data_IF_338692542559
#
_entry.id   IF_338692542559
#
_cell.length_a   1.000
_cell.length_b   1.000
_cell.length_c   1.000
_cell.angle_alpha   90.00
_cell.angle_beta   90.00
_cell.angle_gamma   90.00
#
_symmetry.space_group_name_H-M   'P 1'
#
loop_
_entity.id
_entity.type
_entity.pdbx_description
1 polymer ?
#
# COMPACT_ATOMS: atom_id res chain seq x y z
N UNK A 1 16.27 19.55 -0.93
CA UNK A 1 16.71 18.07 0.14
C UNK A 1 15.77 17.55 0.76
N UNK A 2 15.15 16.14 0.63
CA UNK A 2 13.47 16.11 1.51
C UNK A 2 14.25 15.99 3.24
N UNK A 3 13.46 16.38 3.71
CA UNK A 3 13.19 16.40 5.23
C UNK A 3 12.68 14.90 5.57
N UNK A 4 12.54 14.26 5.08
CA UNK A 4 10.84 12.85 5.00
C UNK A 4 12.09 11.77 5.74
N UNK A 5 12.90 11.52 5.29
CA UNK A 5 13.23 10.26 6.19
C UNK A 5 14.03 10.46 7.53
N UNK A 6 14.27 11.59 7.66
CA UNK A 6 14.86 12.53 8.71
C UNK A 6 13.98 12.84 10.06
N UNK A 7 12.70 13.23 9.55
CA UNK A 7 11.56 13.16 10.16
C UNK A 7 11.21 11.63 10.83
N UNK A 8 11.02 10.79 9.66
CA UNK A 8 10.42 9.52 10.09
C UNK A 8 11.48 9.16 11.65
N UNK A 9 12.86 8.55 11.09
CA UNK A 9 13.86 8.70 12.07
C UNK A 9 14.07 9.39 13.48
N UNK A 10 13.33 10.37 12.95
CA UNK A 10 13.12 11.20 14.25
C UNK A 10 12.23 10.92 15.36
N UNK A 11 10.15 10.64 14.35
CA UNK A 11 9.55 10.25 14.93
C UNK A 11 9.58 8.91 15.93
N UNK A 12 10.26 8.00 14.99
CA UNK A 12 10.53 6.25 15.59
C UNK A 12 11.45 6.38 17.19
N UNK A 13 12.15 7.59 17.15
CA UNK A 13 12.92 7.59 18.35
C UNK A 13 12.10 7.99 19.44
N UNK A 14 11.36 8.95 19.34
CA UNK A 14 9.96 9.41 20.16
C UNK A 14 9.13 8.66 20.76
N UNK A 15 8.54 8.05 19.38
CA UNK A 15 6.88 7.19 19.58
C UNK A 15 6.87 6.53 18.48
N UNK A 16 6.32 5.40 18.42
CA UNK A 16 5.57 4.64 17.58
C UNK A 16 4.59 5.80 16.65
N UNK A 17 5.21 5.59 15.18
CA UNK A 17 4.23 6.20 14.65
C UNK A 17 2.57 5.52 13.98
N UNK A 18 1.64 6.22 13.72
CA UNK A 18 0.16 5.86 13.07
C UNK A 18 -0.24 6.08 11.34
N UNK A 19 -0.02 5.20 11.01
CA UNK A 19 -0.64 5.34 9.57
C UNK A 19 -2.24 5.46 9.51
N UNK A 20 -2.87 5.61 9.43
CA UNK A 20 -4.49 5.96 9.11
C UNK A 20 -5.03 7.11 7.84
N UNK A 21 -5.48 6.22 7.05
CA UNK A 21 -6.44 7.33 5.90
C UNK A 21 -5.41 8.13 4.79
N UNK A 22 -4.12 7.23 4.49
CA UNK A 22 -3.38 7.52 3.62
C UNK A 22 -2.87 6.88 2.46
N UNK A 23 -3.07 5.73 2.37
CA UNK A 23 -3.05 4.81 1.28
C UNK A 23 -4.25 3.65 0.77
N UNK A 24 -4.17 2.69 0.11
CA UNK A 24 -4.97 1.69 -0.51
C UNK A 24 -4.70 0.86 0.98
N UNK A 25 -4.02 0.92 1.71
CA UNK A 25 -3.86 -0.36 2.45
C UNK A 25 -4.81 0.56 4.03
N UNK A 26 -4.72 1.80 3.86
CA UNK A 26 -4.86 2.09 5.21
C UNK A 26 -6.14 3.19 5.18
N UNK A 27 -6.52 3.62 4.47
CA UNK A 27 -7.69 4.38 3.77
C UNK A 27 -8.70 3.91 3.70
N UNK A 28 -9.41 5.03 4.26
CA UNK A 28 -11.34 5.07 4.66
C UNK A 28 -12.02 4.90 3.54
N UNK A 29 -12.65 3.93 3.17
CA UNK A 29 -13.77 3.74 2.09
C UNK A 29 -14.76 4.59 2.31
N UNK A 30 -15.86 5.10 0.80
CA UNK A 30 -16.72 5.83 0.85
C UNK A 30 -17.64 4.90 1.40
N UNK A 31 -17.94 3.57 1.51
CA UNK A 31 -18.78 2.97 1.79
C UNK A 31 -18.65 3.45 3.80
N UNK A 32 -17.73 3.42 4.24
CA UNK A 32 -17.67 3.75 5.53
C UNK A 32 -17.73 4.99 5.93
N UNK A 33 -18.20 5.74 5.58
CA UNK A 33 -18.52 7.49 5.64
C UNK A 33 -19.74 7.39 5.11
N UNK A 34 -21.36 6.84 4.90
CA UNK A 34 -21.88 6.88 3.90
C UNK A 34 -22.88 8.46 3.76
N UNK A 35 -23.51 8.84 2.51
CA UNK A 35 -23.88 10.24 2.38
C UNK A 35 -23.08 11.16 2.17
N UNK A 36 -21.73 10.80 2.33
CA UNK A 36 -20.73 11.67 1.51
C UNK A 36 -20.99 12.04 -0.21
N UNK A 37 -20.56 13.19 -0.59
CA UNK A 37 -19.99 13.61 -1.82
C UNK A 37 -19.04 13.22 -2.16
N UNK A 38 -18.75 11.92 -2.99
CA UNK A 38 -17.25 11.84 -3.42
C UNK A 38 -16.99 11.35 -4.49
N UNK A 39 -16.79 13.08 -5.57
CA UNK A 39 -16.36 13.00 -6.81
C UNK A 39 -15.21 12.50 -7.41
N UNK A 40 -14.26 12.53 -6.74
CA UNK A 40 -12.72 11.72 -6.93
C UNK A 40 -12.56 11.44 -5.84
N UNK A 41 -12.09 9.38 -5.95
CA UNK A 41 -11.24 9.03 -5.21
C UNK A 41 -10.20 8.73 -5.32
N UNK A 42 -9.28 8.29 -4.17
CA UNK A 42 -7.94 7.79 -4.18
C UNK A 42 -7.34 6.42 -4.41
N UNK A 43 -8.56 5.65 -4.60
CA UNK A 43 -8.27 4.33 -5.64
C UNK A 43 -9.66 3.86 -6.35
N UNK A 44 -9.57 3.78 -7.05
CA UNK A 44 -11.04 3.45 -8.56
C UNK A 44 -11.60 2.24 -7.76
N UNK A 45 -11.12 1.03 -7.56
CA UNK A 45 -11.67 -0.07 -7.29
C UNK A 45 -11.44 -0.36 -5.44
N UNK A 46 -11.37 0.85 -4.59
CA UNK A 46 -11.52 0.34 -3.26
C UNK A 46 -12.58 1.29 -3.07
N UNK A 47 -12.30 2.46 -3.78
CA UNK A 47 -13.22 3.64 -3.81
C UNK A 47 -12.83 4.78 -2.18
N UNK A 48 -11.22 4.47 -2.07
CA UNK A 48 -10.77 5.28 -0.86
C UNK A 48 -11.19 6.51 -0.88
N UNK A 49 -11.20 7.09 0.08
CA UNK A 49 -11.81 8.88 0.18
C UNK A 49 -10.36 9.62 0.01
N UNK A 50 -10.03 9.94 -0.65
CA UNK A 50 -8.91 11.37 -0.61
C UNK A 50 -9.19 12.08 0.70
N UNK A 51 -8.71 11.89 1.50
CA UNK A 51 -8.92 12.30 2.94
C UNK A 51 -7.71 13.79 3.03
N UNK A 52 -8.24 15.37 3.61
CA UNK A 52 -7.12 16.20 3.34
C UNK A 52 -6.36 15.97 4.47
N UNK A 53 -5.41 16.49 4.69
CA UNK A 53 -4.01 16.60 5.95
C UNK A 53 -4.73 16.49 7.47
N UNK A 54 -5.57 17.74 7.40
CA UNK A 54 -6.26 17.97 8.61
C UNK A 54 -6.87 16.80 9.20
N UNK A 55 -7.69 16.53 8.30
CA UNK A 55 -8.92 15.03 8.69
C UNK A 55 -7.76 13.75 9.31
N UNK A 56 -6.47 13.35 8.56
CA UNK A 56 -5.71 12.58 8.80
C UNK A 56 -4.87 12.65 10.47
N UNK A 57 -4.70 14.13 10.15
CA UNK A 57 -4.49 14.45 11.67
C UNK A 57 -4.98 14.34 12.80
N UNK A 58 -6.26 14.33 11.99
CA UNK A 58 -7.28 14.47 13.28
C UNK A 58 -7.77 12.97 13.60
N UNK A 59 -7.60 12.02 12.49
CA UNK A 59 -7.43 10.58 12.47
C UNK A 59 -6.65 9.88 13.88
N UNK A 60 -5.50 11.10 13.89
CA UNK A 60 -4.43 10.39 14.58
C UNK A 60 -2.70 10.35 14.13
N UNK A 61 -3.19 10.03 12.35
CA UNK A 61 -2.05 9.77 11.84
C UNK A 61 -0.99 10.95 11.87
N UNK A 62 0.28 10.01 11.33
CA UNK A 62 0.80 10.62 11.72
C UNK A 62 2.06 10.52 9.96
N UNK A 63 0.96 10.85 9.24
CA UNK A 63 0.69 11.10 7.65
C UNK A 63 -0.54 11.62 6.73
N UNK A 64 0.05 12.12 5.49
CA UNK A 64 -1.26 12.78 4.83
C UNK A 64 -0.80 12.00 3.12
N UNK A 65 -1.65 12.08 2.86
CA UNK A 65 -1.98 11.09 1.41
C UNK A 65 -1.49 12.60 0.44
N UNK A 66 -0.89 12.05 -0.31
CA UNK A 66 -0.08 12.60 -1.98
C UNK A 66 -0.32 11.49 -2.98
N UNK A 67 -0.84 11.56 -4.31
CA UNK A 67 -0.88 10.37 -5.43
C UNK A 67 -2.21 11.06 -5.86
N UNK A 68 -1.98 10.03 -6.83
CA UNK A 68 -3.54 10.35 -8.17
C UNK A 68 -4.86 10.33 -7.28
N UNK A 69 -5.57 11.12 -8.49
CA UNK A 69 -7.36 11.16 -8.32
C UNK A 69 -8.23 10.81 -9.30
N UNK A 70 -8.50 9.49 -8.54
CA UNK A 70 -9.57 8.95 -10.07
C UNK A 70 -10.98 9.97 -9.86
N UNK A 71 -11.81 10.35 -11.30
CA UNK A 71 -13.26 10.03 -11.16
C UNK A 71 -13.42 8.82 -10.37
N UNK A 72 -14.35 9.42 -9.32
CA UNK A 72 -15.17 7.76 -9.21
C UNK A 72 -16.20 7.05 -10.27
N UNK A 73 -15.76 5.70 -10.06
CA UNK A 73 -16.26 5.20 -11.33
C UNK A 73 -17.60 5.03 -11.08
N UNK A 74 -18.56 5.04 -12.67
CA UNK A 74 -19.90 4.77 -12.51
C UNK A 74 -20.16 3.13 -12.09
N UNK A 75 -21.15 3.20 -11.61
CA UNK A 75 -21.73 1.49 -11.44
C UNK A 75 -23.32 0.96 -12.44
N UNK A 76 -23.28 0.10 -12.89
CA UNK A 76 -24.25 -0.72 -13.22
C UNK A 76 -24.75 -1.96 -12.35
N UNK A 77 -25.24 -1.68 -11.81
CA UNK A 77 -25.65 -2.67 -11.04
C UNK A 77 -24.70 -3.52 -9.74
N UNK A 78 -24.23 -4.54 -9.69
CA UNK A 78 -23.11 -4.71 -8.78
C UNK A 78 -21.72 -5.14 -9.99
N UNK A 79 -21.85 -4.49 -10.99
CA UNK A 79 -20.86 -4.29 -11.90
C UNK A 79 -19.78 -3.05 -11.98
N UNK A 80 -18.56 -3.14 -12.12
CA UNK A 80 -17.45 -1.82 -12.55
C UNK A 80 -16.20 -2.49 -13.69
N UNK A 81 -16.55 -1.49 -13.93
CA UNK A 81 -15.18 -2.21 -15.61
C UNK A 81 -13.62 -0.55 -15.27
N UNK A 82 -12.63 -1.21 -14.35
CA UNK A 82 -11.41 -0.47 -14.46
C UNK A 82 -10.88 -0.04 -15.45
N UNK A 83 -9.64 0.97 -15.54
CA UNK A 83 -8.79 1.79 -16.61
C UNK A 83 -7.95 0.41 -17.58
N UNK A 84 -8.03 -0.64 -16.89
CA UNK A 84 -7.46 -1.68 -17.28
C UNK A 84 -8.28 -2.65 -18.03
N UNK A 85 -9.58 -2.18 -18.33
CA UNK A 85 -10.32 -3.25 -18.78
C UNK A 85 -10.75 -3.76 -18.13
N UNK A 86 -10.85 -4.54 -16.78
CA UNK A 86 -11.33 -5.29 -15.92
C UNK A 86 -12.34 -5.44 -15.42
N UNK A 87 -13.37 -6.26 -15.72
CA UNK A 87 -14.77 -6.25 -15.00
C UNK A 87 -14.97 -7.14 -13.10
N UNK A 88 -15.19 -6.10 -12.37
CA UNK A 88 -15.44 -6.71 -10.99
C UNK A 88 -16.53 -6.50 -10.23
N UNK A 89 -17.07 -7.24 -10.09
CA UNK A 89 -18.34 -7.73 -9.24
C UNK A 89 -18.29 -7.10 -7.70
N UNK A 90 -19.02 -6.27 -7.27
CA UNK A 90 -19.04 -6.26 -5.91
C UNK A 90 -20.38 -6.68 -5.08
N UNK A 91 -20.07 -7.47 -4.15
CA UNK A 91 -20.70 -8.17 -3.29
C UNK A 91 -20.54 -7.39 -1.34
N UNK A 92 -21.61 -6.52 -1.15
CA UNK A 92 -21.73 -6.42 0.54
C UNK A 92 -20.02 -5.50 0.36
N UNK A 93 -19.96 -4.69 -0.34
CA UNK A 93 -18.58 -3.96 -0.22
C UNK A 93 -17.45 -4.70 -0.17
N UNK A 94 -16.79 -5.60 -0.75
CA UNK A 94 -16.09 -6.76 -1.20
C UNK A 94 -16.09 -6.83 -2.54
N UNK A 95 -14.87 -6.72 -3.62
CA UNK A 95 -15.05 -6.91 -4.63
C UNK A 95 -13.91 -7.60 -5.36
N UNK A 96 -13.98 -8.33 -6.65
CA UNK A 96 -13.55 -9.72 -6.92
C UNK A 96 -13.47 -9.25 -8.69
N UNK A 97 -11.70 -9.29 -9.62
CA UNK A 97 -12.48 -9.39 -10.60
C UNK A 97 -13.35 -10.68 -11.62
N UNK A 98 -14.11 -10.49 -12.55
CA UNK A 98 -14.15 -11.63 -12.59
C UNK A 98 -14.66 -12.07 -14.41
N UNK A 99 -13.76 -10.77 -15.49
CA UNK A 99 -13.69 -10.65 -16.46
C UNK A 99 -12.19 -9.79 -16.74
N UNK A 100 -11.21 -10.72 -17.44
CA UNK A 100 -10.20 -10.38 -17.94
C UNK A 100 -9.94 -10.29 -19.35
N UNK A 101 -9.86 -8.87 -19.45
CA UNK A 101 -9.30 -8.55 -21.12
C UNK A 101 -8.38 -9.12 -22.27
N UNK A 102 -7.07 -10.00 -21.54
CA UNK A 102 -6.18 -10.54 -22.41
C UNK A 102 -6.67 -12.04 -21.77
N UNK A 103 -7.56 -12.52 -21.00
CA UNK A 103 -7.89 -14.14 -20.73
C UNK A 103 -7.12 -15.04 -21.76
N UNK A 104 -7.93 -14.98 -23.31
CA UNK A 104 -7.82 -15.75 -24.37
C UNK A 104 -6.90 -14.92 -25.33
N UNK A 105 -6.19 -13.85 -25.23
CA UNK A 105 -4.89 -13.04 -25.94
C UNK A 105 -3.61 -14.04 -26.15
N UNK A 106 -3.46 -14.15 -27.88
CA UNK A 106 -2.82 -14.48 -28.10
C UNK A 106 -1.15 -13.33 -28.17
N UNK A 107 -0.12 -14.52 -28.04
CA UNK A 107 1.28 -13.98 -27.58
C UNK A 107 1.92 -12.47 -27.93
N UNK A 108 1.33 -12.29 -29.34
CA UNK A 108 1.08 -11.17 -30.32
C UNK A 108 0.40 -10.05 -29.72
N UNK A 109 -0.32 -9.97 -29.17
CA UNK A 109 -1.59 -8.73 -28.61
C UNK A 109 -0.92 -8.53 -27.30
N UNK A 110 -0.60 -9.72 -26.59
CA UNK A 110 -0.21 -8.80 -24.82
C UNK A 110 0.79 -7.57 -24.66
N UNK A 111 1.96 -7.50 -25.94
CA UNK A 111 2.69 -7.01 -26.14
C UNK A 111 2.16 -5.35 -26.27
N UNK A 112 1.07 -5.56 -27.18
CA UNK A 112 0.31 -4.67 -27.75
C UNK A 112 -0.63 -3.85 -27.39
N UNK A 113 -1.22 -4.35 -26.11
CA UNK A 113 -2.51 -4.45 -25.02
C UNK A 113 -2.23 -2.56 -24.71
N UNK A 114 -3.48 -1.68 -25.05
CA UNK A 114 -3.29 -0.23 -24.78
C UNK A 114 -2.80 -0.24 -23.26
N UNK A 115 -2.29 0.92 -22.86
CA UNK A 115 -1.92 1.09 -21.51
C UNK A 115 -3.08 1.89 -20.65
N UNK A 116 -3.38 1.56 -19.82
CA UNK A 116 -5.25 2.12 -18.80
C UNK A 116 -4.38 3.82 -18.90
N UNK A 117 -5.11 4.59 -19.40
CA UNK A 117 -5.30 5.91 -19.02
C UNK A 117 -5.30 6.49 -18.03
N UNK A 118 -3.72 7.60 -17.32
CA UNK A 118 -3.50 8.01 -16.01
C UNK A 118 -4.83 8.90 -16.05
N UNK A 119 -4.87 9.09 -14.71
CA UNK A 119 -5.81 10.29 -14.15
C UNK A 119 -5.52 12.05 -14.51
N UNK A 120 -6.67 12.41 -14.71
CA UNK A 120 -5.94 13.97 -14.74
C UNK A 120 -5.24 14.78 -13.81
N UNK A 121 -5.86 14.22 -12.63
CA UNK A 121 -5.60 14.72 -11.22
C UNK A 121 -5.30 14.35 -10.56
N UNK A 122 -3.94 15.08 -9.66
CA UNK A 122 -3.03 14.29 -8.33
C UNK A 122 -3.89 15.10 -6.88
N UNK A 123 -3.63 14.34 -6.17
CA UNK A 123 -3.95 15.28 -4.58
C UNK A 123 -2.53 15.27 -3.77
N UNK A 124 -2.07 16.83 -3.74
CA UNK A 124 -0.86 17.57 -3.15
C UNK A 124 -0.49 17.42 -2.00
N UNK A 125 0.41 17.50 -1.26
CA UNK A 125 0.66 17.80 0.01
C UNK A 125 -0.05 19.23 0.73
N UNK A 126 -0.61 19.17 1.71
CA UNK A 126 -0.98 19.87 2.16
C UNK A 126 -0.10 20.58 3.27
N UNK A 127 -0.04 22.18 3.78
CA UNK A 127 1.13 22.52 4.46
C UNK A 127 0.78 22.07 6.15
N UNK A 128 1.59 20.86 6.35
CA UNK A 128 0.46 20.67 8.20
C UNK A 128 2.56 20.29 8.29
N UNK A 129 2.86 20.77 9.34
CA UNK A 129 4.32 20.74 9.60
C UNK A 129 4.35 19.35 10.21
N UNK A 130 3.76 18.99 10.65
CA UNK A 130 3.68 17.44 11.64
C UNK A 130 3.55 15.68 10.57
N UNK A 131 3.12 16.21 9.66
CA UNK A 131 2.70 15.00 8.89
C UNK A 131 3.53 14.71 7.35
N UNK A 132 3.95 13.30 7.67
CA UNK A 132 4.76 12.87 6.13
C UNK A 132 4.11 12.35 5.25
N UNK A 133 4.68 12.75 3.83
CA UNK A 133 3.46 12.66 2.88
C UNK A 133 3.67 11.04 2.13
N UNK A 134 2.82 10.72 2.08
CA UNK A 134 2.68 8.92 1.82
C UNK A 134 2.17 8.87 -0.07
N UNK A 135 3.25 8.65 -0.99
CA UNK A 135 2.71 8.41 -2.17
C UNK A 135 1.83 7.17 -2.64
N UNK A 136 0.65 6.86 -2.42
CA UNK A 136 0.25 5.69 -2.39
C UNK A 136 0.28 5.25 -4.07
N UNK A 137 0.23 3.81 -4.24
CA UNK A 137 0.54 3.13 -4.89
C UNK A 137 -0.56 3.50 -6.45
N UNK A 138 0.15 4.27 -7.74
CA UNK A 138 -0.86 4.87 -8.16
C UNK A 138 -1.62 3.37 -9.51
N UNK A 139 -0.82 2.10 -9.55
CA UNK A 139 -1.57 1.12 -10.05
C UNK A 139 -1.15 -0.03 -9.52
N UNK A 140 -1.70 -1.28 -9.98
CA UNK A 140 -1.50 -3.06 -9.52
C UNK A 140 0.13 -3.02 -9.44
N UNK A 141 0.55 -3.92 -8.69
CA UNK A 141 2.18 -4.55 -8.58
C UNK A 141 2.24 -5.44 -10.18
N UNK A 142 3.58 -6.00 -10.70
CA UNK A 142 3.54 -6.83 -11.13
C UNK A 142 2.60 -7.90 -11.86
N UNK A 143 3.02 -8.88 -10.36
CA UNK A 143 1.96 -9.90 -10.85
C UNK A 143 0.82 -9.38 -10.64
N UNK A 144 0.15 -8.83 -9.42
CA UNK A 144 -1.44 -8.38 -9.57
C UNK A 144 -1.74 -7.65 -10.79
N UNK A 145 -1.08 -7.11 -11.63
CA UNK A 145 -1.26 -6.65 -13.12
C UNK A 145 -1.72 -8.01 -13.68
N UNK A 146 -0.42 -8.45 -13.87
CA UNK A 146 -0.67 -9.68 -14.73
C UNK A 146 -2.07 -10.71 -14.61
N UNK A 147 -2.71 -11.17 -13.16
CA UNK A 147 -3.62 -11.77 -12.67
C UNK A 147 -4.52 -10.87 -13.21
N UNK A 148 -4.70 -9.43 -13.07
CA UNK A 148 -5.77 -8.86 -13.59
C UNK A 148 -6.16 -9.14 -14.74
N UNK A 149 -5.01 -8.90 -16.07
CA UNK A 149 -5.36 -8.30 -17.39
C UNK A 149 -5.33 -10.02 -17.97
N UNK A 150 -4.69 -11.36 -17.54
CA UNK A 150 -4.85 -12.58 -17.65
C UNK A 150 -5.83 -13.73 -17.37
N UNK A 151 -6.09 -13.42 -16.14
CA UNK A 151 -6.74 -14.17 -14.73
C UNK A 151 -5.57 -15.24 -14.42
N UNK A 152 -5.49 -15.12 -12.97
CA UNK A 152 -4.72 -16.00 -12.20
C UNK A 152 -4.00 -17.34 -12.72
N UNK A 153 -5.19 -18.27 -12.97
CA UNK A 153 -5.18 -19.54 -13.51
C UNK A 153 -4.50 -19.54 -14.51
N UNK A 154 -4.76 -18.74 -15.99
CA UNK A 154 -3.93 -18.79 -16.88
C UNK A 154 -3.02 -18.31 -17.05
N UNK A 155 -2.40 -17.07 -16.06
CA UNK A 155 -0.81 -16.21 -16.25
C UNK A 155 0.25 -17.67 -15.22
N UNK A 156 -0.54 -18.14 -14.32
CA UNK A 156 -0.01 -19.35 -13.80
C UNK A 156 0.36 -20.55 -14.96
N UNK A 157 -0.30 -21.18 -15.67
CA UNK A 157 -0.19 -21.60 -16.60
C UNK A 157 0.44 -21.66 -17.43
N UNK A 158 0.81 -20.36 -18.27
CA UNK A 158 1.57 -19.75 -19.44
C UNK A 158 3.16 -19.78 -18.60
N UNK A 159 2.97 -19.13 -17.44
CA UNK A 159 4.42 -19.52 -16.87
C UNK A 159 5.14 -21.11 -17.07
N UNK A 160 4.32 -22.01 -16.82
CA UNK A 160 4.91 -23.57 -16.97
C UNK A 160 4.88 -24.24 -17.97
N UNK A 161 3.90 -23.56 -19.46
CA UNK A 161 3.70 -24.12 -20.73
C UNK A 161 4.30 -23.28 -21.83
N UNK A 162 3.94 -22.01 -21.87
CA UNK A 162 5.06 -21.27 -22.79
C UNK A 162 5.16 -19.55 -21.99
N UNK A 163 6.73 -19.51 -21.20
CA UNK A 163 6.64 -18.92 -20.21
C UNK A 163 6.99 -17.19 -21.18
N UNK A 164 7.43 -17.36 -22.12
CA UNK A 164 7.63 -15.94 -23.12
C UNK A 164 5.68 -15.30 -23.33
N UNK A 165 5.13 -15.87 -22.91
CA UNK A 165 3.60 -15.47 -22.89
C UNK A 165 3.88 -14.42 -21.55
N UNK A 166 3.46 -15.03 -20.33
CA UNK A 166 3.73 -14.67 -18.99
C UNK A 166 5.27 -13.54 -18.94
N UNK A 167 6.10 -13.87 -19.75
CA UNK A 167 7.18 -12.92 -19.49
C UNK A 167 7.08 -11.23 -20.11
N UNK A 168 6.31 -11.57 -21.64
CA UNK A 168 5.73 -10.51 -22.37
C UNK A 168 4.63 -9.83 -21.79
N UNK A 169 3.63 -10.34 -20.85
CA UNK A 169 3.14 -9.44 -19.86
C UNK A 169 4.01 -8.95 -18.59
N UNK A 170 4.91 -9.57 -18.17
CA UNK A 170 5.20 -8.64 -17.08
C UNK A 170 6.05 -8.09 -17.25
N UNK A 171 6.69 -7.81 -18.53
CA UNK A 171 7.71 -6.68 -19.37
C UNK A 171 6.75 -5.75 -19.44
N UNK A 172 5.36 -5.87 -20.39
CA UNK A 172 4.62 -5.01 -20.89
C UNK A 172 3.41 -4.54 -19.01
N UNK A 173 3.60 -4.85 -17.90
CA UNK A 173 3.46 -4.67 -16.76
C UNK A 173 4.37 -3.74 -15.98
N UNK A 174 5.87 -4.24 -16.57
CA UNK A 174 7.25 -3.19 -15.51
C UNK A 174 6.58 -1.98 -16.35
N UNK A 175 6.88 -1.67 -17.48
CA UNK A 175 6.83 -0.60 -18.37
C UNK A 175 5.80 0.34 -18.22
N UNK A 176 4.48 -0.39 -17.78
CA UNK A 176 3.11 0.54 -17.50
C UNK A 176 3.14 0.76 -15.95
N UNK A 177 4.13 0.11 -15.02
CA UNK A 177 3.83 0.42 -13.59
C UNK A 177 5.34 1.79 -13.53
N UNK A 178 6.14 1.53 -14.29
CA UNK A 178 7.30 2.76 -14.06
C UNK A 178 6.63 4.10 -14.72
N UNK A 179 6.13 3.70 -15.98
CA UNK A 179 4.82 5.21 -16.35
C UNK A 179 4.12 5.58 -15.09
N UNK A 180 3.63 5.02 -14.72
CA UNK A 180 2.55 5.79 -14.06
C UNK A 180 3.31 5.96 -12.73
N UNK A 181 4.55 5.37 -11.82
CA UNK A 181 4.94 6.36 -10.96
C UNK A 181 5.92 7.26 -11.74
N UNK A 182 6.18 7.43 -13.10
CA UNK A 182 6.85 8.38 -13.46
C UNK A 182 6.25 9.48 -13.99
N UNK A 183 4.97 9.99 -13.92
CA UNK A 183 3.89 10.36 -14.26
C UNK A 183 3.61 11.28 -12.88
N UNK A 184 3.17 10.74 -11.75
CA UNK A 184 2.82 10.80 -10.60
C UNK A 184 3.54 11.70 -9.49
N UNK A 185 4.95 10.81 -9.59
CA UNK A 185 6.13 11.85 -9.17
C UNK A 185 6.60 12.80 -10.29
N UNK A 186 6.36 13.26 -11.64
CA UNK A 186 6.51 14.60 -11.82
C UNK A 186 5.68 15.33 -11.33
N UNK A 187 4.19 14.93 -10.95
CA UNK A 187 3.43 15.93 -11.38
C UNK A 187 3.28 16.68 -9.70
N UNK A 188 4.07 15.60 -8.34
CA UNK A 188 4.38 16.78 -7.26
C UNK A 188 5.24 17.59 -7.30
N UNK A 189 5.23 18.70 -6.72
CA UNK A 189 6.43 20.00 -6.51
C UNK A 189 7.22 19.42 -5.73
N UNK A 190 7.55 17.99 -4.96
CA UNK A 190 8.13 17.84 -3.78
C UNK A 190 8.07 15.89 -3.69
N UNK A 191 9.21 15.91 -3.68
CA UNK A 191 9.61 14.19 -3.58
C UNK A 191 8.48 13.67 -2.53
N UNK A 192 7.72 12.57 -2.44
CA UNK A 192 7.12 12.00 -1.43
C UNK A 192 7.87 11.51 -0.01
N UNK A 193 7.44 11.63 1.30
CA UNK A 193 8.41 10.93 2.40
C UNK A 193 8.66 9.65 1.84
N UNK A 194 7.60 8.77 1.65
CA UNK A 194 7.40 6.97 1.56
C UNK A 194 6.37 7.26 -0.05
N UNK A 195 7.17 6.42 -0.84
CA UNK A 195 6.20 5.47 -1.93
C UNK A 195 5.76 4.39 -1.21
N UNK A 196 4.34 3.80 -1.98
CA UNK A 196 4.21 2.33 -1.62
C UNK A 196 4.05 1.81 -3.10
N UNK A 197 5.09 0.33 -3.28
CA UNK A 197 4.71 -0.49 -3.86
C UNK A 197 3.58 -1.82 -3.59
N UNK A 198 2.59 -1.96 -4.03
CA UNK A 198 1.99 -3.43 -4.02
C UNK A 198 2.24 -3.93 -4.89
N UNK A 199 2.41 -5.55 -4.51
CA UNK A 199 1.57 -6.41 -5.54
C UNK A 199 1.63 -7.96 -4.47
N UNK A 200 0.43 -8.26 -4.53
CA UNK A 200 0.35 -9.46 -3.40
C UNK A 200 0.90 -10.81 -4.28
N UNK A 201 2.11 -11.58 -3.52
CA UNK A 201 3.06 -12.25 -4.04
C UNK A 201 2.54 -13.88 -3.54
N UNK A 202 1.26 -13.84 -2.42
CA UNK A 202 1.10 -14.86 -1.37
C UNK A 202 -0.85 -15.00 -1.59
N UNK A 203 -0.93 -15.85 -1.10
CA UNK A 203 -2.11 -16.12 -0.34
C UNK A 203 -2.61 -17.01 0.89
N UNK A 204 -3.51 -17.18 1.99
CA UNK A 204 -3.07 -17.46 3.00
C UNK A 204 -2.31 -18.48 3.64
N UNK A 205 -2.70 -19.34 2.48
CA UNK A 205 -1.41 -20.73 2.69
C UNK A 205 -0.39 -20.77 1.97
N UNK A 206 0.45 -20.07 1.56
CA UNK A 206 1.78 -20.06 0.68
C UNK A 206 1.70 -19.05 -0.35
N UNK A 207 2.96 -18.83 -1.01
CA UNK A 207 3.19 -17.87 -2.06
C UNK A 207 2.14 -18.54 -3.29
N UNK A 208 1.89 -17.63 -4.19
CA UNK A 208 1.06 -17.49 -5.46
C UNK A 208 2.17 -18.42 -6.20
N UNK A 209 3.26 -18.41 -6.44
CA UNK A 209 4.57 -18.80 -7.26
C UNK A 209 5.43 -19.69 -6.41
N UNK A 210 6.00 -20.41 -6.78
CA UNK A 210 6.99 -21.13 -5.78
C UNK A 210 8.51 -20.23 -6.18
N UNK A 211 9.06 -20.29 -4.87
CA UNK A 211 10.11 -19.49 -4.79
C UNK A 211 11.54 -19.61 -5.86
N UNK A 212 11.32 -20.72 -6.47
CA UNK A 212 11.96 -20.66 -7.34
C UNK A 212 11.37 -19.51 -8.74
N UNK A 213 10.31 -19.71 -9.25
CA UNK A 213 9.52 -19.52 -10.15
C UNK A 213 9.67 -17.36 -10.03
N UNK A 214 9.38 -17.17 -8.81
CA UNK A 214 9.62 -15.78 -8.15
C UNK A 214 10.23 -15.07 -8.49
N UNK A 215 11.93 -16.01 -8.07
CA UNK A 215 13.27 -15.72 -8.57
C UNK A 215 13.67 -15.47 -9.45
N UNK A 216 12.94 -16.39 -10.60
CA UNK A 216 13.30 -16.59 -12.13
C UNK A 216 12.41 -15.03 -13.16
N UNK A 217 11.09 -15.06 -12.53
CA UNK A 217 10.30 -13.96 -13.30
C UNK A 217 9.79 -13.01 -12.63
N UNK A 218 9.51 -12.61 -11.40
CA UNK A 218 9.51 -11.46 -10.69
C UNK A 218 10.62 -10.75 -9.82
N UNK A 219 11.46 -11.55 -9.75
CA UNK A 219 12.25 -10.83 -8.68
C UNK A 219 13.19 -9.57 -10.27
N UNK A 220 13.68 -10.11 -11.06
CA UNK A 220 14.74 -9.32 -11.94
C UNK A 220 13.60 -8.46 -12.32
N UNK A 221 12.91 -8.15 -12.69
CA UNK A 221 11.84 -7.13 -12.88
C UNK A 221 11.29 -6.10 -11.84
N UNK A 222 10.84 -6.72 -10.40
CA UNK A 222 11.11 -5.93 -9.31
C UNK A 222 12.40 -5.17 -8.68
N UNK A 223 13.82 -5.76 -9.11
CA UNK A 223 15.02 -5.17 -8.72
C UNK A 223 15.08 -4.23 -9.85
N UNK A 224 14.65 -3.83 -10.98
CA UNK A 224 14.91 -3.34 -11.62
C UNK A 224 13.72 -2.24 -11.57
N UNK A 225 12.88 -2.35 -11.06
CA UNK A 225 11.66 -1.00 -10.93
C UNK A 225 12.18 -0.42 -9.65
N UNK A 226 12.34 -1.29 -8.56
CA UNK A 226 12.99 -0.55 -7.38
C UNK A 226 13.86 0.03 -7.63
N UNK A 227 14.95 -0.63 -8.17
CA UNK A 227 16.15 0.73 -8.71
C UNK A 227 15.91 1.84 -9.37
N UNK A 228 15.19 1.75 -10.43
CA UNK A 228 14.32 3.14 -11.16
C UNK A 228 14.04 3.91 -10.07
N UNK A 229 12.39 3.80 -9.16
CA UNK A 229 12.23 4.15 -8.41
C UNK A 229 13.11 5.19 -7.66
N UNK A 230 14.57 4.34 -6.71
CA UNK A 230 15.85 4.30 -5.51
C UNK A 230 15.69 6.01 -6.55
N UNK A 231 16.22 5.87 -7.90
CA UNK A 231 16.92 6.91 -8.69
C UNK A 231 15.89 8.15 -8.50
N UNK A 232 14.66 8.02 -8.93
CA UNK A 232 13.90 9.21 -9.49
C UNK A 232 13.36 10.00 -8.26
N UNK A 233 13.58 8.96 -7.22
CA UNK A 233 13.06 10.10 -5.73
C UNK A 233 13.83 9.38 -4.72
N UNK A 234 14.09 10.57 -4.06
CA UNK A 234 14.87 10.07 -2.57
C UNK A 234 13.75 9.32 -1.19
N UNK A 235 12.76 9.46 -1.62
CA UNK A 235 11.88 8.67 -0.50
C UNK A 235 11.88 7.57 -0.49
N UNK A 236 11.61 6.72 1.08
CA UNK A 236 11.42 5.61 1.18
C UNK A 236 10.28 4.97 0.75
N UNK A 237 11.43 3.14 -0.01
CA UNK A 237 10.31 2.51 -0.36
C UNK A 237 9.36 1.33 0.64
N UNK A 238 8.13 1.73 0.56
CA UNK A 238 7.31 0.54 1.46
C UNK A 238 6.73 -0.40 0.55
N UNK A 239 7.21 -1.37 0.72
CA UNK A 239 6.73 -2.92 -0.19
C UNK A 239 5.71 -3.57 0.82
N UNK A 240 4.53 -3.87 -0.22
CA UNK A 240 3.29 -4.08 0.54
C UNK A 240 3.16 -5.51 -0.40
N UNK A 241 2.42 -6.79 0.06
CA UNK A 241 2.45 -8.27 -0.15
C UNK A 241 1.24 -8.86 0.83
N UNK A 242 0.41 -9.44 0.72
CA UNK A 242 -0.58 -10.81 0.80
C UNK A 242 0.17 -11.52 1.11
N UNK A 243 -0.54 -12.45 2.21
CA UNK A 243 -0.20 -13.96 2.10
C UNK A 243 0.84 -14.32 2.82
N UNK A 244 1.09 -15.84 2.64
CA UNK A 244 2.33 -16.46 3.30
C UNK A 244 3.58 -16.00 2.37
N UNK A 245 4.53 -15.57 2.48
CA UNK A 245 5.42 -14.59 1.35
C UNK A 245 6.92 -14.89 2.63
N UNK A 246 6.97 -15.43 3.62
CA UNK A 246 8.07 -15.44 4.44
C UNK A 246 9.38 -16.03 3.74
N UNK A 247 9.46 -16.82 2.71
CA UNK A 247 10.55 -17.80 2.34
C UNK A 247 11.21 -16.42 1.54
N UNK A 248 11.05 -15.32 1.05
CA UNK A 248 11.21 -14.28 0.30
C UNK A 248 11.39 -13.03 0.69
N UNK A 249 10.96 -12.96 1.76
CA UNK A 249 10.79 -11.58 2.67
C UNK A 249 12.90 -11.19 2.92
N UNK A 250 13.54 -11.95 2.85
CA UNK A 250 15.12 -11.75 2.72
C UNK A 250 15.45 -11.21 1.37
N UNK A 251 14.90 -12.20 0.06
CA UNK A 251 15.10 -11.30 -1.57
C UNK A 251 14.37 -9.95 -1.67
N UNK A 252 13.29 -10.00 -0.76
CA UNK A 252 12.92 -8.34 -1.02
C UNK A 252 13.36 -7.20 -0.20
N UNK A 253 14.00 -7.65 0.89
CA UNK A 253 14.82 -7.11 1.64
C UNK A 253 16.10 -6.54 1.02
N UNK A 254 17.30 -7.29 0.13
CA UNK A 254 17.72 -7.26 -0.63
C UNK A 254 17.66 -6.45 -1.84
N UNK A 255 16.33 -6.08 -2.39
CA UNK A 255 15.96 -5.03 -3.22
C UNK A 255 15.88 -3.78 -2.55
N UNK A 256 16.43 -3.37 -1.53
CA UNK A 256 16.69 -2.23 -0.67
C UNK A 256 15.30 -1.43 -0.65
N UNK A 257 14.49 -1.79 0.27
CA UNK A 257 12.87 -1.68 0.36
C UNK A 257 13.42 -1.23 1.67
N UNK A 258 12.94 -0.01 2.12
CA UNK A 258 12.85 0.66 3.46
C UNK A 258 11.84 0.03 4.49
N UNK A 259 10.74 -0.32 4.27
CA UNK A 259 9.66 -0.63 5.15
C UNK A 259 9.07 -2.03 4.68
N UNK A 260 8.44 -2.80 5.03
CA UNK A 260 7.80 -3.26 4.46
C UNK A 260 6.13 -3.98 5.02
N UNK A 261 4.81 -3.74 4.24
CA UNK A 261 3.71 -4.18 5.09
C UNK A 261 3.64 -5.47 4.39
N UNK A 262 3.26 -6.52 5.26
CA UNK A 262 2.77 -7.89 5.11
C UNK A 262 1.88 -8.58 5.80
N UNK A 263 0.97 -9.40 5.66
CA UNK A 263 0.18 -10.30 6.12
C UNK A 263 0.54 -10.76 7.16
N UNK A 264 0.37 -10.54 8.45
CA UNK A 264 0.51 -11.84 10.10
C UNK A 264 -0.56 -12.50 10.27
N UNK A 265 -1.34 -12.66 9.33
CA UNK A 265 -2.75 -13.59 9.77
C UNK A 265 -2.28 -14.83 9.01
N UNK A 266 -1.89 -14.51 7.68
CA UNK A 266 -1.20 -15.53 6.82
C UNK A 266 -0.38 -16.79 7.06
N UNK A 267 -0.62 -17.75 6.53
CA UNK A 267 0.19 -19.24 7.56
C UNK A 267 1.96 -19.07 7.95
N UNK A 268 2.34 -18.84 8.81
CA UNK A 268 3.82 -19.12 9.16
C UNK A 268 4.64 -17.49 9.20
N UNK A 269 3.44 -16.60 9.09
CA UNK A 269 3.89 -15.34 9.21
C UNK A 269 3.92 -14.31 10.16
N UNK A 270 4.36 -15.53 11.55
CA UNK A 270 4.54 -14.67 12.90
C UNK A 270 5.63 -14.02 13.06
N UNK A 271 5.15 -12.82 13.39
CA UNK A 271 5.85 -11.38 13.71
C UNK A 271 7.08 -11.78 14.27
N UNK A 272 7.42 -12.32 15.28
CA UNK A 272 8.88 -12.70 16.12
C UNK A 272 9.79 -13.36 14.99
N UNK A 273 9.04 -14.40 13.99
CA UNK A 273 10.15 -15.18 13.02
C UNK A 273 10.30 -14.53 11.69
N UNK A 274 9.65 -13.66 11.01
CA UNK A 274 9.83 -12.66 9.92
C UNK A 274 10.59 -11.56 10.73
N UNK A 275 10.55 -10.63 11.77
CA UNK A 275 11.87 -10.11 12.69
C UNK A 275 13.00 -10.40 12.55
N UNK A 276 12.66 -12.13 13.05
CA UNK A 276 14.69 -12.46 12.86
C UNK A 276 14.99 -12.33 11.71
N UNK A 277 14.08 -12.28 10.63
CA UNK A 277 14.93 -13.15 9.24
C UNK A 277 15.12 -11.74 8.52
N UNK A 278 14.62 -10.47 8.99
CA UNK A 278 14.83 -9.57 8.13
C UNK A 278 15.82 -8.33 8.88
N UNK A 279 16.29 -7.59 8.35
CA UNK A 279 17.06 -6.36 8.73
C UNK A 279 17.05 -5.92 9.96
N UNK A 280 17.63 -5.51 10.55
CA UNK A 280 17.60 -4.81 12.47
C UNK A 280 16.44 -3.71 12.09
N UNK A 281 16.91 -2.85 11.17
CA UNK A 281 16.46 -1.51 10.50
C UNK A 281 15.01 -1.41 9.83
N UNK A 282 14.65 -2.60 9.31
CA UNK A 282 13.84 -2.85 8.34
C UNK A 282 12.21 -2.15 8.89
N UNK A 283 12.32 -1.38 8.44
CA UNK A 283 10.21 -0.90 9.44
C UNK A 283 9.38 -2.08 8.59
N UNK A 284 8.50 -2.33 9.93
CA UNK A 284 7.03 -3.03 9.73
C UNK A 284 6.25 -1.82 9.52
N UNK A 285 5.60 -2.33 8.16
CA UNK A 285 4.10 -1.04 8.16
C UNK A 285 3.27 -1.90 8.78
N UNK A 286 2.06 -1.91 9.30
CA UNK A 286 0.94 -2.56 9.97
C UNK A 286 1.09 -4.21 10.47
N UNK A 287 2.40 -4.11 11.49
CA UNK A 287 2.44 -5.50 11.83
C UNK A 287 1.34 -5.73 13.04
N UNK A 288 0.79 -4.80 13.58
CA UNK A 288 -0.26 -5.06 14.56
C UNK A 288 -1.38 -4.42 14.07
N UNK A 289 -2.73 -4.82 14.33
CA UNK A 289 -4.32 -4.39 13.65
C UNK A 289 -4.63 -3.78 14.45
N UNK A 290 -4.48 -2.34 13.83
CA UNK A 290 -5.19 -0.99 14.74
C UNK A 290 -6.86 -1.14 15.02
N UNK A 291 -7.38 -1.79 13.99
CA UNK A 291 -8.66 -1.83 14.65
C UNK A 291 -9.03 -3.17 15.88
N UNK A 292 -8.05 -3.98 15.86
CA UNK A 292 -7.92 -5.05 17.13
C UNK A 292 -7.69 -4.17 18.71
N UNK A 293 -6.93 -3.12 18.48
CA UNK A 293 -6.51 -2.04 19.72
C UNK A 293 -7.55 -1.51 19.85
N UNK A 294 -8.32 -1.08 18.65
CA UNK A 294 -9.58 -0.07 19.36
C UNK A 294 -10.56 -0.82 19.85
N UNK A 295 -11.01 -2.19 19.08
CA UNK A 295 -11.95 -3.10 19.46
C UNK A 295 -11.67 -3.48 21.37
N UNK A 296 -10.18 -3.91 21.74
CA UNK A 296 -10.28 -4.23 23.36
C UNK A 296 -10.40 -3.05 23.97
N UNK A 297 -10.11 -1.71 23.50
CA UNK A 297 -10.38 -0.45 24.34
C UNK A 297 -12.04 -0.38 24.36
N UNK A 298 -12.49 -0.60 23.49
CA UNK A 298 -14.11 -0.58 23.75
C UNK A 298 -14.32 -1.41 24.55
N UNK A 299 -14.04 -2.30 24.28
CA UNK A 299 -14.68 -3.58 25.33
C UNK A 299 -13.88 -3.67 26.56
N UNK A 300 -13.13 -3.37 27.03
CA UNK A 300 -12.22 -3.07 28.35
C UNK A 300 -11.45 -4.35 28.43
N UNK A 301 -11.25 -4.58 27.19
CA UNK A 301 -10.48 -6.24 27.18
C UNK A 301 -9.01 -5.81 27.55
N UNK A 302 -8.82 -5.52 28.48
CA UNK A 302 -7.53 -5.70 29.24
C UNK A 302 -6.34 -6.97 29.02
N UNK A 303 -7.36 -8.16 28.87
CA UNK A 303 -6.27 -9.03 28.36
C UNK A 303 -5.41 -8.90 26.73
N UNK A 304 -6.71 -8.75 25.90
CA UNK A 304 -6.35 -8.42 24.43
C UNK A 304 -5.12 -7.00 24.21
N UNK A 305 -5.51 -6.01 25.10
CA UNK A 305 -4.46 -4.86 24.87
C UNK A 305 -3.22 -5.25 26.02
N UNK A 306 -3.24 -6.01 26.62
CA UNK A 306 -2.17 -7.11 27.32
C UNK A 306 -1.11 -7.44 25.95
N UNK A 307 -1.81 -8.53 25.35
CA UNK A 307 -1.22 -8.97 24.38
C UNK A 307 -0.82 -8.05 23.00
N UNK A 308 -0.98 -6.76 22.78
CA UNK A 308 -1.35 -6.12 21.41
C UNK A 308 -0.59 -5.17 21.62
N UNK A 309 -0.29 -5.02 23.12
CA UNK A 309 0.69 -3.68 23.60
C UNK A 309 2.04 -4.12 23.68
N UNK A 310 2.37 -5.72 23.61
CA UNK A 310 3.81 -6.33 23.82
C UNK A 310 4.02 -6.60 21.86
N UNK A 311 2.96 -6.47 21.66
CA UNK A 311 3.19 -6.74 19.93
C UNK A 311 3.65 -6.27 19.16
N UNK A 312 3.31 -4.44 19.59
CA UNK A 312 3.69 -3.17 19.06
C UNK A 312 5.63 -3.29 19.70
N UNK A 313 5.37 -3.11 20.98
CA UNK A 313 6.52 -2.86 21.33
C UNK A 313 7.99 -3.61 20.98
N UNK A 314 7.27 -5.25 20.48
CA UNK A 314 8.26 -6.14 19.97
C UNK A 314 8.23 -6.15 18.09
N UNK A 315 7.37 -5.37 17.19
CA UNK A 315 7.26 -5.01 16.49
C UNK A 315 8.43 -4.18 16.14
N UNK A 316 9.04 -3.06 17.22
CA UNK A 316 9.72 -1.92 16.96
C UNK A 316 11.22 -2.39 15.71
N UNK A 317 11.30 -1.48 14.62
CA UNK A 317 10.64 -0.30 14.46
C UNK A 317 9.38 -0.40 13.82
N UNK A 318 8.42 -0.26 13.65
CA UNK A 318 7.18 -0.33 13.14
C UNK A 318 6.32 1.02 12.88
N UNK A 319 5.80 1.22 12.11
CA UNK A 319 4.42 2.03 12.02
C UNK A 319 2.80 1.29 12.04
N UNK A 320 2.41 1.28 12.91
CA UNK A 320 1.12 0.87 13.55
C UNK A 320 -0.05 1.05 12.54
N UNK A 321 -1.12 0.38 12.15
CA UNK A 321 -1.77 0.80 10.58
C UNK A 321 -2.93 -0.53 10.94
N UNK A 322 -4.43 -0.03 10.32
CA UNK A 322 -4.87 -0.92 9.64
C UNK A 322 -4.37 -1.98 8.94
N UNK A 323 -4.51 -2.96 8.99
CA UNK A 323 -4.34 -4.43 8.36
C UNK A 323 -5.13 -4.27 6.72
N UNK A 324 -6.17 -3.33 5.96
CA UNK A 324 -6.38 -3.19 5.49
C UNK A 324 -7.35 -1.49 4.87
N UNK A 325 -7.55 -1.83 3.69
CA UNK A 325 -8.57 -0.20 3.95
C UNK A 325 -9.92 -0.49 4.36
N UNK A 326 -10.53 0.51 5.09
CA UNK A 326 -11.26 0.78 6.26
C UNK A 326 -12.60 0.63 5.44
N UNK A 327 -13.27 -0.29 5.62
CA UNK A 327 -14.70 -0.93 4.89
C UNK A 327 -15.86 -0.01 5.84
N UNK A 328 -15.86 0.10 6.92
CA UNK A 328 -17.02 0.54 7.34
C UNK A 328 -16.67 1.16 8.91
N UNK A 329 -17.94 2.08 8.68
CA UNK A 329 -17.84 2.97 10.19
C UNK A 329 -17.24 3.08 11.55
N UNK A 330 -17.90 1.50 11.41
CA UNK A 330 -17.01 0.76 13.10
C UNK A 330 -15.58 0.62 12.84
N UNK A 331 -15.33 -0.10 11.99
CA UNK A 331 -13.71 -0.17 11.49
C UNK A 331 -13.20 1.07 11.69
N UNK A 332 -13.64 2.47 11.22
CA UNK A 332 -13.21 3.27 11.06
C UNK A 332 -12.69 4.01 12.38
N UNK A 333 -13.54 3.69 13.23
CA UNK A 333 -14.15 4.08 14.54
C UNK A 333 -13.10 3.23 15.65
N UNK A 334 -13.03 1.75 15.49
CA UNK A 334 -12.20 1.20 15.95
C UNK A 334 -10.27 0.79 15.52
N UNK A 335 -9.84 1.80 14.52
CA UNK A 335 -8.71 2.22 14.03
C UNK A 335 -8.31 3.90 14.52
N UNK A 336 -9.28 4.84 14.86
CA UNK A 336 -9.03 5.79 15.22
C UNK A 336 -8.85 5.29 16.62
N UNK A 337 -9.79 4.80 17.87
CA UNK A 337 -9.59 4.45 18.81
C UNK A 337 -8.32 3.73 19.49
N UNK A 338 -7.72 3.21 18.57
CA UNK A 338 -6.09 1.87 18.47
C UNK A 338 -4.90 3.55 18.12
N UNK A 339 -5.44 3.81 17.44
CA UNK A 339 -4.27 5.36 17.39
C UNK A 339 -4.27 5.82 18.56
N UNK A 340 -5.52 6.53 18.86
CA UNK A 340 -5.40 7.31 20.09
C UNK A 340 -4.78 5.85 21.47
N UNK A 341 -4.53 5.03 21.59
CA UNK A 341 -4.01 4.28 22.45
C UNK A 341 -2.86 3.49 22.11
N UNK A 342 -2.30 4.30 20.55
CA UNK A 342 -0.52 3.71 20.69
C UNK A 342 -0.26 4.89 20.63
N UNK A 343 -0.94 6.18 20.44
CA UNK A 343 -0.07 7.11 20.84
C UNK A 343 -0.19 7.69 22.21
N UNK A 344 -0.58 7.04 23.22
CA UNK A 344 -0.95 7.27 24.38
C UNK A 344 0.34 6.24 25.35
N UNK A 345 1.00 6.05 24.52
CA UNK A 345 2.51 5.03 24.81
C UNK A 345 3.74 5.44 24.11
N UNK A 346 4.22 6.34 25.36
CA UNK A 346 5.48 6.97 25.15
C UNK A 346 6.42 5.81 24.97
N UNK A 347 8.01 6.56 24.73
CA UNK A 347 8.62 5.37 24.57
C UNK A 347 9.59 4.77 25.57
N UNK A 348 9.44 4.94 26.93
CA UNK A 348 9.31 4.37 27.65
C UNK A 348 8.69 3.29 28.33
N UNK A 349 7.27 3.27 27.58
CA UNK A 349 6.25 2.57 28.21
C UNK A 349 6.60 1.27 27.49
N UNK A 350 7.26 1.82 25.79
CA UNK A 350 7.29 0.84 25.01
C UNK A 350 8.83 -0.06 25.31
N UNK A 351 9.52 0.69 25.72
CA UNK A 351 11.04 -0.10 25.89
C UNK A 351 10.74 -1.05 27.25
N UNK A 352 9.41 -0.48 28.06
CA UNK A 352 9.51 -1.60 29.09
C UNK A 352 8.33 -2.94 29.26
N UNK A 353 7.47 -2.45 28.43
CA UNK A 353 6.55 -3.22 27.56
C UNK A 353 7.24 -4.87 27.19
N UNK A 354 8.05 -4.39 26.28
CA UNK A 354 9.06 -5.18 25.19
C UNK A 354 9.80 -6.07 26.39
N UNK A 355 11.29 -4.88 27.29
CA UNK A 355 11.59 -5.80 28.28
C UNK A 355 10.77 -6.59 29.52
N UNK A 356 9.85 -6.13 29.71
CA UNK A 356 9.30 -7.17 30.99
C UNK A 356 8.02 -7.63 30.67
N UNK A 357 7.27 -7.62 29.87
CA UNK A 357 5.77 -7.78 29.13
C UNK A 357 4.96 -6.94 29.41
N UNK A 358 3.33 -7.05 29.55
CA UNK A 358 2.95 -6.27 29.94
C UNK A 358 2.43 -6.06 30.86
N UNK A 359 2.21 -4.64 31.22
CA UNK A 359 2.80 -3.27 32.14
C UNK A 359 1.20 -2.36 32.63
N UNK A 360 -0.02 -3.60 33.81
CA UNK A 360 -0.81 -3.05 33.83
C UNK A 360 -1.34 -1.42 33.89
N UNK A 361 -0.69 -0.53 34.22
CA UNK A 361 -0.81 0.52 35.30
C UNK A 361 -0.54 1.80 33.52
N UNK A 362 0.41 1.09 32.10
CA UNK A 362 1.02 1.82 30.97
C UNK A 362 -0.67 1.30 30.34
N UNK A 363 -1.01 0.15 30.69
CA UNK A 363 -2.15 -0.34 29.52
C UNK A 363 -3.46 0.81 29.68
N UNK A 364 -3.43 0.51 31.56
CA UNK A 364 -5.06 1.25 32.03
C UNK A 364 -5.02 2.60 31.41
N UNK A 365 -3.92 3.44 31.68
CA UNK A 365 -3.77 4.53 31.34
C UNK A 365 -3.91 4.77 30.09
N UNK A 366 -2.86 4.36 28.93
CA UNK A 366 -3.25 4.37 27.50
C UNK A 366 -4.83 4.01 27.22
N UNK A 367 -5.43 2.98 27.77
CA UNK A 367 -6.73 2.92 27.40
C UNK A 367 -7.89 3.87 27.92
N UNK A 368 -7.47 4.05 29.02
CA UNK A 368 -8.46 5.53 29.14
C UNK A 368 -8.54 6.49 28.81
N UNK A 369 -7.32 7.09 27.69
CA UNK A 369 -7.04 7.94 26.98
C UNK A 369 -7.87 7.75 26.11
N UNK A 370 -7.74 6.78 25.68
CA UNK A 370 -8.06 6.28 23.87
C UNK A 370 -9.69 6.11 24.28
N UNK A 371 -10.26 5.92 25.29
CA UNK A 371 -11.41 5.92 25.53
C UNK A 371 -12.27 7.14 25.66
N UNK A 372 -11.94 7.70 26.01
CA UNK A 372 -12.35 9.33 26.19
C UNK A 372 -12.18 9.81 24.70
N UNK A 373 -11.21 9.39 23.95
CA UNK A 373 -11.52 10.48 22.39
C UNK A 373 -12.71 10.04 21.80
N UNK A 374 -13.37 11.24 21.00
CA UNK A 374 -14.80 10.80 19.46
C UNK A 374 -13.87 10.98 18.56
N UNK A 375 -14.29 10.33 17.61
CA UNK A 375 -13.44 10.15 16.20
C UNK A 375 -14.32 11.88 15.37
N UNK A 376 -13.48 12.15 14.55
CA UNK A 376 -13.67 13.08 14.19
C UNK A 376 -14.50 12.66 13.12
N UNK A 377 -15.84 14.31 12.29
CA UNK A 377 -16.24 13.80 11.28
C UNK A 377 -14.85 13.60 9.56
N UNK A 378 -15.39 12.90 8.78
CA UNK A 378 -14.57 12.41 8.10
C UNK A 378 -14.91 12.77 6.64
N UNK A 379 -14.39 13.30 5.11
CA UNK A 379 -14.55 13.33 3.87
C UNK A 379 -15.44 14.77 3.37
N UNK A 380 -14.78 15.74 4.58
CA UNK A 380 -15.72 17.43 4.31
C UNK A 380 -14.57 17.89 4.38
N UNK A 381 -13.59 18.32 4.10
CA UNK A 381 -12.27 19.38 4.17
C UNK A 381 -11.58 18.86 2.71
N UNK A 382 -11.41 20.30 2.32
CA UNK A 382 -11.30 20.41 0.43
C UNK A 382 -9.87 20.12 0.67
N UNK A 383 -9.46 19.08 -0.36
CA UNK A 383 -8.34 18.73 -0.60
C UNK A 383 -7.11 19.37 -1.58
N UNK A 384 -6.22 19.85 -1.57
CA UNK A 384 -5.53 20.34 -2.74
C UNK A 384 -4.83 19.75 -3.73
N UNK A 385 -5.42 20.19 -5.36
CA UNK A 385 -5.45 19.24 -6.20
C UNK A 385 -4.25 19.88 -7.17
N UNK A 386 -3.56 19.37 -7.86
CA UNK A 386 -2.73 19.24 -9.02
C UNK A 386 -3.51 18.69 -10.55
N UNK A 387 -2.52 18.94 -11.23
CA UNK A 387 -3.28 18.42 -13.00
C UNK A 387 -1.52 17.44 -12.64
N UNK A 388 -1.86 16.37 -13.31
CA UNK A 388 -1.58 15.40 -13.91
C UNK A 388 -0.85 15.57 -15.28
N UNK A 389 0.68 15.98 -15.56
CA UNK A 389 1.45 15.83 -16.73
C UNK A 389 0.65 14.89 -18.14
N UNK A 390 0.01 15.37 -19.08
CA UNK A 390 -0.41 14.78 -20.20
C UNK A 390 1.19 14.27 -20.27
N UNK A 391 0.88 12.64 -20.52
CA UNK A 391 1.84 12.24 -20.74
C UNK A 391 1.78 12.55 -22.60
N UNK A 392 3.02 12.99 -23.31
CA UNK A 392 3.49 12.66 -24.93
C UNK A 392 3.36 11.75 -24.71
N UNK A 393 2.99 11.18 -25.78
CA UNK A 393 3.02 9.71 -25.96
C UNK A 393 4.80 9.29 -25.97
N UNK A 394 5.24 8.67 -25.16
CA UNK A 394 6.71 8.04 -25.49
C UNK A 394 6.90 7.91 -27.15
N UNK A 395 7.70 9.27 -27.45
CA UNK A 395 8.29 9.03 -28.98
C UNK A 395 8.58 7.48 -29.57
N UNK A 396 7.59 6.93 -30.38
CA UNK A 396 7.92 5.50 -31.01
C UNK A 396 9.64 5.40 -31.09
N UNK A 397 9.78 4.72 -30.53
CA UNK A 397 11.43 4.66 -30.07
C UNK A 397 11.77 3.32 -31.50
N UNK A 398 10.91 2.86 -32.36
CA UNK A 398 11.06 2.17 -33.14
C UNK A 398 10.55 2.76 -34.69
N UNK A 399 10.55 3.94 -34.87
CA UNK A 399 11.04 4.82 -35.60
C UNK A 399 12.27 5.60 -36.78
N UNK A 400 13.34 4.66 -36.12
CA UNK A 400 15.11 5.18 -36.86
C UNK A 400 15.31 3.56 -37.20
N UNK A 401 14.35 3.25 -38.48
CA UNK A 401 15.86 2.85 -39.33
C UNK A 401 16.36 3.85 -40.15
N UNK A 402 17.59 3.10 -40.48
CA UNK A 402 18.97 3.98 -41.14
C UNK A 402 20.06 3.98 -40.16
N UNK A 403 20.83 3.08 -39.78
CA UNK A 403 21.90 2.85 -40.23
C UNK A 403 22.49 2.12 -39.37
N UNK A 404 22.90 0.54 -39.79
CA UNK A 404 23.89 -0.07 -38.93
C UNK A 404 25.17 0.00 -39.10
N UNK A 405 26.48 0.27 -38.15
CA UNK A 405 27.70 0.05 -39.00
C UNK A 405 27.73 -1.42 -39.28
N UNK A 406 28.38 -1.46 -40.79
CA UNK A 406 28.98 -2.75 -41.12
C UNK A 406 30.14 -2.48 -39.99
N UNK A 407 30.90 -4.51 -39.71
CA UNK A 407 31.44 -4.66 -39.30
C UNK A 407 32.41 -4.96 -40.33
N UNK A 408 33.62 -4.47 -40.60
CA UNK A 408 34.63 -4.91 -40.61
C UNK A 408 35.53 -5.25 -40.00
#
# INVERSE_FOLDING_TARGET
MSAGPHMLAQTLRERVPVDIGTSSLTAVRATAIPGRHVPNVAHPVYETLPLAAGECAALGSDFQRVGPLWPRPGRQEEELTDAYGVAWLEHEGNRAPFRHPLEQAEWGHLARHPRPALPEHVQLAQDTPALMTVLDAPCPGLLDTCFLLRNGWQFMTDLTEDFRVASALLDWALDTIEASYDAVLAALPEDPDVIIYGDDLGFESGMYLSDLDFRNFIFPRLQTLLTRLRRKSGALLCFHSCGAIRSICGDLAELGVDMMNLDFYAKNMILADVRKALPKDMILHGPVNLAAIGRAVENADGAALAILSEEVANAAPCIVAPIDSIGSYEDARHNFRGAAFVRALSTEDLRALRRYGPIKHVIDRAAAEASGCQMPELGLQEIRIGTMPRHAAAPDMRGRSGDRPRIV
#
